data_IF_334703900316
#
_entry.id   IF_334703900316
#
_cell.length_a   1.000
_cell.length_b   1.000
_cell.length_c   1.000
_cell.angle_alpha   90.00
_cell.angle_beta   90.00
_cell.angle_gamma   90.00
#
_symmetry.space_group_name_H-M   'P 1'
#
loop_
_entity.id
_entity.type
_entity.pdbx_description
1 polymer ?
#
# COMPACT_ATOMS: atom_id res chain seq x y z
N UNK A 1 0.69 22.63 -11.91
CA UNK A 1 -0.29 22.02 -11.26
C UNK A 1 0.84 21.11 -10.81
N UNK A 2 0.66 20.96 -9.27
CA UNK A 2 1.66 20.52 -8.49
C UNK A 2 1.21 18.66 -8.81
N UNK A 3 2.18 18.05 -8.49
CA UNK A 3 2.35 16.42 -9.46
C UNK A 3 3.07 15.96 -7.89
N UNK A 4 3.03 14.89 -7.31
CA UNK A 4 3.84 14.33 -6.45
C UNK A 4 3.88 12.64 -6.89
N UNK A 5 4.98 12.75 -6.20
CA UNK A 5 4.57 10.64 -6.61
C UNK A 5 5.42 9.97 -5.66
N UNK A 6 4.49 9.42 -5.26
CA UNK A 6 5.55 8.40 -3.94
C UNK A 6 5.15 6.63 -4.26
N UNK A 7 4.48 6.24 -5.09
CA UNK A 7 4.34 4.66 -5.36
C UNK A 7 5.23 4.43 -6.24
N UNK A 8 6.86 4.43 -5.80
CA UNK A 8 7.64 4.29 -6.63
C UNK A 8 9.03 5.20 -6.46
N UNK A 9 9.71 5.44 -7.53
CA UNK A 9 10.91 6.72 -6.85
C UNK A 9 10.14 7.64 -7.16
N UNK A 10 10.56 8.58 -5.84
CA UNK A 10 10.01 9.38 -5.18
C UNK A 10 10.30 10.78 -6.59
N UNK A 11 9.09 12.08 -7.08
CA UNK A 11 8.85 12.90 -8.09
C UNK A 11 8.29 13.91 -7.23
N UNK A 12 8.35 15.15 -7.14
CA UNK A 12 7.57 16.45 -6.96
C UNK A 12 7.97 17.48 -8.04
N UNK A 13 6.60 17.83 -9.26
CA UNK A 13 6.75 18.77 -10.06
C UNK A 13 5.73 19.37 -9.89
N UNK A 14 5.70 20.53 -10.66
CA UNK A 14 4.63 21.96 -10.94
C UNK A 14 5.09 22.06 -12.24
N UNK A 15 3.64 21.67 -13.06
CA UNK A 15 3.77 21.36 -14.53
C UNK A 15 4.91 20.50 -15.08
N UNK A 16 5.70 21.15 -15.86
CA UNK A 16 6.76 20.20 -16.70
C UNK A 16 8.07 20.97 -15.28
N UNK A 17 7.91 21.91 -14.40
CA UNK A 17 9.27 21.83 -13.49
C UNK A 17 9.47 20.87 -12.29
N UNK A 18 10.60 20.44 -11.82
CA UNK A 18 10.59 19.36 -10.96
C UNK A 18 10.97 20.23 -9.35
N UNK A 19 10.42 20.57 -8.86
CA UNK A 19 10.76 21.15 -7.49
C UNK A 19 11.48 20.02 -6.29
N UNK A 20 11.76 18.77 -6.82
CA UNK A 20 12.27 17.58 -5.73
C UNK A 20 13.90 17.82 -5.33
N UNK A 21 14.27 17.98 -4.35
CA UNK A 21 15.64 18.17 -4.23
C UNK A 21 16.01 17.20 -4.53
N UNK A 22 17.72 16.71 -5.33
CA UNK A 22 18.81 16.05 -5.29
C UNK A 22 19.51 15.37 -4.15
N UNK A 23 19.84 16.50 -2.80
CA UNK A 23 19.95 16.00 -1.78
C UNK A 23 19.35 15.47 -0.46
N UNK A 24 20.10 14.55 -0.15
CA UNK A 24 19.36 13.27 0.84
C UNK A 24 18.39 13.80 1.79
N UNK A 25 18.74 15.02 2.89
CA UNK A 25 17.52 14.84 3.44
C UNK A 25 16.76 16.14 3.39
N UNK A 26 16.75 17.16 2.31
CA UNK A 26 15.88 17.45 1.96
C UNK A 26 14.66 16.91 1.08
N UNK A 27 15.45 16.00 0.69
CA UNK A 27 14.48 15.01 -0.30
C UNK A 27 13.51 14.00 0.57
N UNK A 28 14.03 13.28 1.68
CA UNK A 28 13.59 13.33 2.97
C UNK A 28 12.08 13.68 3.86
N UNK A 29 12.92 14.84 4.06
CA UNK A 29 12.06 16.10 4.08
C UNK A 29 10.66 15.84 3.24
N UNK A 30 11.21 16.45 2.34
CA UNK A 30 9.56 16.77 1.26
C UNK A 30 8.78 15.43 1.18
N UNK A 31 9.79 14.39 0.79
CA UNK A 31 8.72 12.81 0.94
C UNK A 31 7.87 12.64 1.88
N UNK A 32 8.35 13.48 3.27
CA UNK A 32 7.48 12.99 4.60
C UNK A 32 6.21 13.48 4.85
N UNK A 33 6.49 15.03 4.29
CA UNK A 33 5.44 16.40 4.39
C UNK A 33 4.78 15.78 3.04
N UNK A 34 4.88 15.45 2.07
CA UNK A 34 3.96 14.58 0.86
C UNK A 34 3.15 13.53 1.48
N UNK A 35 4.01 12.67 1.91
CA UNK A 35 2.85 11.53 2.32
C UNK A 35 1.71 11.72 3.73
N UNK A 36 2.29 12.98 4.64
CA UNK A 36 1.05 13.61 5.47
C UNK A 36 0.55 15.07 5.08
N UNK A 37 0.79 15.52 3.85
CA UNK A 37 0.14 16.46 2.99
C UNK A 37 -1.23 16.71 3.57
N UNK A 38 -1.82 18.07 3.78
CA UNK A 38 -2.31 19.02 4.98
C UNK A 38 -2.25 18.69 5.91
N UNK A 39 -1.44 17.88 6.69
CA UNK A 39 -1.24 17.80 8.11
C UNK A 39 0.00 18.30 8.59
N UNK A 40 0.05 18.76 9.93
CA UNK A 40 1.13 19.46 10.50
C UNK A 40 2.34 18.16 10.59
N UNK A 41 3.10 18.58 10.36
CA UNK A 41 4.27 17.57 10.79
C UNK A 41 5.34 18.40 11.20
N UNK A 42 5.55 18.07 13.22
CA UNK A 42 6.45 18.81 14.05
C UNK A 42 7.87 19.23 13.67
N UNK A 43 8.32 19.84 14.01
CA UNK A 43 9.95 19.93 13.95
C UNK A 43 10.42 18.81 14.46
N UNK A 44 10.34 18.40 15.97
CA UNK A 44 10.75 17.18 16.47
C UNK A 44 10.78 15.88 15.37
N UNK A 45 9.51 15.56 14.83
CA UNK A 45 9.57 14.75 13.99
C UNK A 45 10.25 14.84 12.74
N UNK A 46 10.37 15.61 12.25
CA UNK A 46 10.91 16.11 10.94
C UNK A 46 12.67 15.98 11.24
N UNK A 47 13.05 16.25 12.56
CA UNK A 47 14.20 15.87 13.00
C UNK A 47 14.61 14.67 13.68
N UNK A 48 13.82 13.70 13.87
CA UNK A 48 13.54 12.19 13.95
C UNK A 48 13.77 11.77 12.90
N UNK A 49 13.29 11.86 11.63
CA UNK A 49 13.57 11.46 10.24
C UNK A 49 14.45 11.57 10.29
N UNK A 50 15.14 12.45 10.53
CA UNK A 50 16.68 12.82 9.28
C UNK A 50 18.27 12.27 9.72
N UNK A 51 17.86 12.36 11.60
CA UNK A 51 18.92 12.40 12.35
C UNK A 51 18.55 11.05 13.08
N UNK A 52 17.04 10.64 13.39
CA UNK A 52 16.93 9.92 13.89
C UNK A 52 17.21 10.47 15.97
N UNK A 53 18.07 9.11 16.63
CA UNK A 53 18.37 9.41 17.54
C UNK A 53 19.80 10.78 18.00
N UNK A 54 20.31 10.69 16.92
CA UNK A 54 21.93 11.70 17.29
C UNK A 54 21.63 12.94 16.29
N UNK A 55 21.00 14.00 17.42
CA UNK A 55 20.52 15.17 16.82
C UNK A 55 21.71 16.34 16.75
N UNK A 56 22.13 16.86 16.21
CA UNK A 56 23.17 17.92 15.99
C UNK A 56 22.51 19.07 16.95
N UNK A 57 23.80 19.61 17.39
CA UNK A 57 23.42 20.66 18.55
C UNK A 57 22.77 22.28 17.65
N UNK A 58 23.02 21.50 16.03
CA UNK A 58 22.76 23.09 15.42
C UNK A 58 20.85 22.34 14.07
N UNK A 59 20.46 20.97 15.06
CA UNK A 59 19.38 20.71 14.39
C UNK A 59 18.04 21.59 13.64
N UNK A 60 17.83 22.30 14.69
CA UNK A 60 16.46 23.48 14.58
C UNK A 60 16.93 24.16 12.84
N UNK A 61 18.37 24.74 13.66
CA UNK A 61 18.99 25.48 12.09
C UNK A 61 19.16 25.07 11.05
N UNK A 62 19.51 23.76 10.62
CA UNK A 62 19.97 23.41 9.74
C UNK A 62 18.24 22.60 9.19
N UNK A 63 17.18 22.08 10.30
CA UNK A 63 16.31 21.98 9.51
C UNK A 63 15.72 23.09 8.92
N UNK A 64 15.51 24.51 9.39
CA UNK A 64 14.92 25.93 8.91
C UNK A 64 15.83 25.92 7.32
N UNK A 65 17.16 25.84 7.44
CA UNK A 65 17.93 26.30 6.36
C UNK A 65 17.36 25.02 4.98
N UNK A 66 17.31 23.62 5.36
CA UNK A 66 16.46 22.95 4.35
C UNK A 66 15.22 23.20 3.82
N UNK A 67 14.20 23.63 4.58
CA UNK A 67 12.52 23.92 4.41
C UNK A 67 12.75 25.20 3.28
N UNK A 68 13.86 26.11 3.88
CA UNK A 68 14.34 27.51 2.87
C UNK A 68 14.32 27.04 1.80
N UNK A 69 15.49 26.00 1.43
CA UNK A 69 16.14 25.35 0.26
C UNK A 69 15.02 24.92 -0.75
N UNK A 70 13.83 24.10 0.47
CA UNK A 70 12.41 23.20 -0.65
C UNK A 70 12.11 24.37 -0.98
N UNK A 71 11.53 26.02 -0.54
CA UNK A 71 10.90 26.93 -1.01
C UNK A 71 11.11 27.51 -1.67
N UNK A 72 12.44 27.86 -2.04
CA UNK A 72 13.61 28.34 -3.20
C UNK A 72 13.31 27.44 -4.48
N UNK A 73 13.40 26.00 -4.19
CA UNK A 73 12.93 25.13 -5.17
C UNK A 73 11.94 24.94 -6.60
N UNK A 74 10.61 25.50 -5.60
CA UNK A 74 9.14 25.35 -5.71
C UNK A 74 8.93 26.82 -6.19
N UNK A 75 9.60 27.93 -5.55
CA UNK A 75 9.53 28.95 -6.19
C UNK A 75 9.84 29.06 -7.29
N UNK A 76 11.13 28.89 -7.90
CA UNK A 76 11.53 28.27 -9.00
C UNK A 76 10.59 27.93 -10.06
N UNK A 77 9.52 26.92 -9.70
CA UNK A 77 9.33 26.11 -10.46
C UNK A 77 7.64 26.45 -10.53
N UNK A 78 7.49 27.73 -9.71
CA UNK A 78 6.22 28.27 -9.73
C UNK A 78 6.37 29.73 -10.67
N UNK A 79 7.55 29.76 -10.95
CA UNK A 79 7.72 31.09 -11.65
C UNK A 79 6.83 31.91 -12.09
N UNK A 80 5.56 31.35 -12.82
CA UNK A 80 4.68 32.12 -13.68
C UNK A 80 3.15 32.30 -12.86
N UNK A 81 3.31 31.92 -11.83
CA UNK A 81 2.20 31.44 -10.70
C UNK A 81 1.92 32.94 -9.95
N UNK A 82 0.64 33.21 -9.33
CA UNK A 82 0.44 34.18 -8.44
C UNK A 82 0.55 33.36 -7.09
N UNK A 83 0.97 32.01 -6.80
CA UNK A 83 1.30 31.09 -5.47
C UNK A 83 2.12 31.42 -5.18
N UNK A 84 2.11 32.09 -3.65
CA UNK A 84 3.67 31.80 -2.88
C UNK A 84 4.10 30.20 -3.10
N UNK A 85 5.49 30.33 -2.65
CA UNK A 85 5.88 29.08 -2.14
C UNK A 85 5.59 28.62 -0.49
N UNK A 86 5.61 29.56 0.01
CA UNK A 86 5.09 29.46 1.30
C UNK A 86 3.60 29.46 1.77
N UNK A 87 2.72 29.73 1.07
CA UNK A 87 1.40 29.01 0.92
C UNK A 87 0.96 27.79 0.81
N UNK A 88 2.25 27.01 -0.29
CA UNK A 88 2.60 25.58 -0.71
C UNK A 88 3.30 24.72 0.26
N UNK A 89 3.90 25.41 0.82
CA UNK A 89 5.03 25.11 2.24
C UNK A 89 4.98 25.85 3.45
N UNK A 90 3.91 25.79 3.97
CA UNK A 90 3.52 26.31 5.00
C UNK A 90 4.24 25.93 6.53
N UNK A 91 4.73 26.90 6.87
CA UNK A 91 5.43 27.58 8.29
C UNK A 91 3.64 27.27 9.31
N UNK A 92 3.96 26.22 10.51
CA UNK A 92 2.67 26.87 11.29
C UNK A 92 3.85 26.29 12.71
N UNK A 93 2.58 26.65 14.00
CA UNK A 93 3.38 26.65 15.31
C UNK A 93 4.13 25.35 15.73
N UNK A 94 5.38 25.24 15.98
CA UNK A 94 6.11 24.14 15.94
C UNK A 94 6.06 22.96 15.06
N UNK A 95 6.10 23.13 13.35
CA UNK A 95 5.97 22.66 12.46
C UNK A 95 5.47 23.28 11.13
N UNK A 96 5.38 22.11 10.31
CA UNK A 96 5.37 22.44 8.91
C UNK A 96 4.46 21.74 8.18
N UNK A 97 3.98 22.34 6.75
CA UNK A 97 2.76 21.41 6.94
C UNK A 97 3.06 21.91 4.67
N UNK A 98 2.57 20.80 4.26
CA UNK A 98 2.65 20.86 2.79
C UNK A 98 0.98 21.02 1.99
N UNK A 99 1.07 21.77 1.58
CA UNK A 99 -0.46 21.66 1.11
C UNK A 99 -0.59 20.97 -0.60
N UNK A 100 -1.73 20.21 -0.92
CA UNK A 100 -1.22 19.10 -2.21
C UNK A 100 -3.08 18.44 -2.02
N UNK A 101 -3.44 19.16 -3.15
CA UNK A 101 -4.97 18.42 -3.41
C UNK A 101 -4.56 16.91 -3.87
N UNK A 102 -5.77 16.42 -2.85
CA UNK A 102 -6.02 14.85 -2.96
C UNK A 102 -5.41 13.98 -4.92
N UNK A 103 -5.61 14.92 -5.58
CA UNK A 103 -5.49 14.34 -6.97
C UNK A 103 -4.36 14.79 -7.45
N UNK A 104 -3.27 15.17 -6.91
CA UNK A 104 -1.98 15.78 -7.11
C UNK A 104 -0.83 14.93 -6.99
N UNK A 105 -1.58 13.67 -6.08
CA UNK A 105 -0.51 12.69 -5.32
C UNK A 105 -1.19 10.78 -5.41
N UNK A 106 -0.20 10.45 -6.25
CA UNK A 106 -0.53 8.86 -5.95
C UNK A 106 -0.74 8.32 -5.32
N UNK A 107 -0.25 8.29 -4.13
CA UNK A 107 -0.71 7.39 -2.73
C UNK A 107 -2.36 7.73 -2.81
N UNK A 108 -2.95 9.16 -2.30
CA UNK A 108 -4.12 9.19 -2.55
C UNK A 108 -4.88 8.55 -3.52
N UNK A 109 -4.67 8.73 -4.32
CA UNK A 109 -5.02 8.40 -5.84
C UNK A 109 -5.31 6.67 -5.85
N UNK A 110 -4.39 6.02 -5.17
CA UNK A 110 -4.28 4.89 -4.45
C UNK A 110 -5.47 4.01 -3.71
N UNK A 111 -5.24 4.71 -2.61
CA UNK A 111 -6.13 4.49 -1.93
C UNK A 111 -7.38 5.03 -2.09
N UNK A 112 -8.10 6.04 -2.69
CA UNK A 112 -9.14 5.93 -3.59
C UNK A 112 -9.87 5.09 -4.15
N UNK A 113 -8.92 4.58 -5.50
CA UNK A 113 -9.41 3.45 -6.00
C UNK A 113 -9.40 2.33 -5.16
N UNK A 114 -8.53 1.81 -4.41
CA UNK A 114 -8.77 1.24 -3.25
C UNK A 114 -10.19 0.92 -2.93
N UNK A 115 -10.08 1.88 -2.34
CA UNK A 115 -12.01 1.82 -1.57
C UNK A 115 -12.96 1.76 -2.28
N UNK A 116 -13.03 2.50 -3.62
CA UNK A 116 -14.17 1.88 -4.56
C UNK A 116 -13.94 0.62 -4.98
N UNK A 117 -12.34 0.44 -5.08
CA UNK A 117 -12.61 -1.28 -5.20
C UNK A 117 -13.06 -2.45 -4.21
N UNK A 118 -12.83 -1.77 -3.12
CA UNK A 118 -13.51 -2.50 -1.54
C UNK A 118 -14.71 -2.25 -1.39
N UNK A 119 -15.29 -1.40 -1.49
CA UNK A 119 -17.06 -0.90 -2.38
C UNK A 119 -17.75 -2.07 -2.95
N UNK A 120 -17.35 -2.10 -4.50
CA UNK A 120 -17.82 -2.98 -5.06
C UNK A 120 -17.94 -4.36 -4.91
N UNK A 121 -16.63 -5.05 -4.31
CA UNK A 121 -16.18 -6.09 -4.12
C UNK A 121 -17.40 -6.32 -2.84
N UNK A 122 -17.64 -5.68 -1.95
CA UNK A 122 -18.37 -5.87 -0.84
C UNK A 122 -19.94 -6.13 -1.64
N UNK A 123 -20.23 -5.12 -2.29
CA UNK A 123 -21.55 -5.07 -3.36
C UNK A 123 -21.92 -6.54 -4.13
N UNK A 124 -20.96 -7.24 -4.53
CA UNK A 124 -20.61 -8.44 -5.16
C UNK A 124 -20.52 -8.05 -6.49
N UNK A 125 -19.97 -6.84 -6.95
CA UNK A 125 -19.73 -6.14 -8.05
C UNK A 125 -17.98 -6.86 -8.99
N UNK A 126 -18.09 -8.12 -8.58
CA UNK A 126 -16.31 -8.41 -9.32
C UNK A 126 -15.75 -7.84 -9.80
N UNK A 127 -16.79 -7.37 -11.05
CA UNK A 127 -16.05 -6.93 -12.35
C UNK A 127 -15.73 -5.66 -12.32
N UNK A 128 -16.74 -4.43 -11.31
CA UNK A 128 -15.96 -3.59 -11.15
C UNK A 128 -15.03 -3.44 -10.37
N UNK A 129 -14.75 -4.38 -9.36
CA UNK A 129 -13.85 -4.49 -8.12
C UNK A 129 -12.77 -4.59 -9.20
N UNK A 130 -12.79 -5.89 -10.04
CA UNK A 130 -11.35 -6.38 -10.41
C UNK A 130 -10.91 -4.59 -11.09
N UNK A 131 -11.28 -3.92 -11.92
CA UNK A 131 -10.74 -2.65 -12.54
C UNK A 131 -10.24 -1.65 -11.56
N UNK A 132 -11.20 -1.59 -11.05
CA UNK A 132 -10.79 -0.13 -9.60
C UNK A 132 -9.55 -1.26 -8.77
N UNK A 133 -9.11 -2.20 -8.32
CA UNK A 133 -7.97 -2.96 -8.33
C UNK A 133 -6.83 -2.52 -9.01
N UNK A 134 -7.02 -2.84 -10.22
CA UNK A 134 -6.41 -2.80 -10.87
C UNK A 134 -6.02 -1.41 -11.89
N UNK A 135 -6.61 -0.61 -11.67
CA UNK A 135 -5.99 0.36 -11.64
C UNK A 135 -5.57 1.27 -10.26
N UNK A 136 -6.06 0.86 -9.46
CA UNK A 136 -5.12 1.23 -8.39
C UNK A 136 -3.59 0.78 -8.12
N UNK A 137 -3.31 -0.69 -8.39
CA UNK A 137 -2.11 -1.35 -8.64
C UNK A 137 -1.43 -0.63 -10.06
N UNK A 138 -2.17 -0.11 -11.03
CA UNK A 138 -1.42 0.42 -11.83
C UNK A 138 -0.76 1.54 -11.34
N UNK A 139 -0.81 2.07 -10.40
CA UNK A 139 0.15 3.31 -9.88
C UNK A 139 0.94 3.38 -9.28
N UNK A 140 1.32 2.05 -9.68
CA UNK A 140 2.87 1.91 -8.48
C UNK A 140 3.71 1.33 -9.41
N UNK A 141 4.89 1.98 -9.52
CA UNK A 141 6.12 2.08 -10.56
C UNK A 141 7.31 1.41 -9.90
N UNK A 142 7.22 0.93 -8.85
CA UNK A 142 8.16 0.32 -8.24
C UNK A 142 7.79 0.28 -6.46
N UNK A 143 9.01 -0.22 -5.50
CA UNK A 143 8.58 0.11 -4.06
C UNK A 143 8.36 1.22 -3.78
N UNK A 144 8.01 1.87 -2.54
CA UNK A 144 7.47 3.23 -2.05
C UNK A 144 8.51 3.64 -1.92
N UNK A 145 8.81 5.37 -2.33
CA UNK A 145 10.22 5.54 -2.07
C UNK A 145 11.68 5.02 -2.32
N UNK A 146 11.41 4.51 -3.37
CA UNK A 146 12.71 3.45 -3.68
C UNK A 146 13.83 4.25 -3.78
N UNK A 147 14.11 5.75 -3.91
CA UNK A 147 15.27 6.64 -4.40
C UNK A 147 15.26 7.55 -3.42
N UNK A 148 14.36 7.03 -2.14
CA UNK A 148 14.49 8.04 -0.92
C UNK A 148 15.26 7.25 0.27
N UNK A 149 16.33 7.81 1.20
CA UNK A 149 16.72 7.53 2.36
C UNK A 149 15.48 7.39 3.18
N UNK A 150 15.06 6.51 3.62
CA UNK A 150 13.80 6.17 4.56
C UNK A 150 14.39 6.48 6.28
N UNK A 151 13.91 7.17 7.26
CA UNK A 151 14.19 7.08 8.18
C UNK A 151 13.17 6.45 8.73
N UNK A 152 12.97 6.67 10.45
CA UNK A 152 11.99 6.10 11.17
C UNK A 152 10.66 6.24 10.74
N UNK A 153 10.23 7.72 10.71
CA UNK A 153 9.11 7.97 10.84
C UNK A 153 8.24 7.64 9.44
N UNK A 154 9.21 7.74 8.44
CA UNK A 154 8.79 7.24 6.66
C UNK A 154 8.58 5.86 6.55
N UNK A 155 9.73 5.16 7.37
CA UNK A 155 9.50 3.87 7.37
C UNK A 155 8.01 2.79 8.02
N UNK A 156 7.30 3.79 8.34
CA UNK A 156 6.19 3.25 9.43
C UNK A 156 4.98 3.78 7.70
N UNK A 157 5.26 4.93 7.04
CA UNK A 157 4.17 5.53 6.01
C UNK A 157 4.36 3.87 4.92
N UNK A 158 5.99 3.52 4.42
CA UNK A 158 6.48 2.91 3.77
C UNK A 158 5.35 1.30 3.69
N UNK A 159 6.15 1.24 4.99
CA UNK A 159 5.38 -0.04 5.69
C UNK A 159 3.66 -0.32 5.28
N UNK A 160 2.85 0.27 5.67
CA UNK A 160 1.37 0.60 5.39
C UNK A 160 1.21 0.69 4.05
N UNK A 161 2.03 1.60 2.81
CA UNK A 161 1.36 1.72 2.01
C UNK A 161 1.92 0.09 1.36
N UNK A 162 2.82 -0.51 1.22
CA UNK A 162 3.43 -1.84 0.77
C UNK A 162 2.06 -2.74 1.59
N UNK A 163 2.01 -3.10 2.57
CA UNK A 163 0.83 -3.65 3.14
C UNK A 163 -0.48 -3.84 2.43
N UNK A 164 -1.18 -2.28 2.29
CA UNK A 164 -2.12 -1.68 1.75
C UNK A 164 -2.28 -2.51 0.07
N UNK A 165 -1.15 -2.32 -0.84
CA UNK A 165 -0.65 -2.87 -1.74
C UNK A 165 -1.04 -4.17 -1.71
N UNK A 166 -0.14 -5.10 -0.66
CA UNK A 166 -0.25 -6.35 -0.84
C UNK A 166 -2.08 -6.97 -0.43
N UNK A 167 -2.93 -6.30 0.50
CA UNK A 167 -4.00 -6.56 0.05
C UNK A 167 -5.01 -6.25 -1.29
N UNK A 168 -4.78 -4.74 -1.84
CA UNK A 168 -5.21 -4.57 -2.92
C UNK A 168 -5.14 -5.81 -3.77
N UNK A 169 -4.00 -6.21 -4.06
CA UNK A 169 -3.41 -7.36 -4.66
C UNK A 169 -4.28 -8.75 -4.38
N UNK A 170 -3.97 -8.81 -3.60
CA UNK A 170 -4.93 -10.10 -3.06
C UNK A 170 -6.54 -9.97 -3.07
N UNK A 171 -6.94 -8.84 -3.48
CA UNK A 171 -8.80 -8.77 -3.34
C UNK A 171 -8.99 -8.82 -4.72
N UNK A 172 -8.12 -7.95 -5.75
CA UNK A 172 -7.93 -8.06 -7.18
C UNK A 172 -7.84 -9.06 -7.43
N UNK A 173 -7.21 -10.38 -7.57
CA UNK A 173 -6.68 -11.88 -7.65
C UNK A 173 -8.59 -12.97 -7.36
N UNK A 174 -8.88 -12.15 -5.94
CA UNK A 174 -9.83 -12.93 -5.87
C UNK A 174 -11.12 -12.88 -6.26
N UNK A 175 -11.48 -11.85 -6.89
CA UNK A 175 -12.35 -10.77 -7.96
C UNK A 175 -12.35 -11.50 -9.18
N UNK A 176 -11.17 -11.33 -9.32
CA UNK A 176 -11.04 -12.42 -10.94
C UNK A 176 -11.06 -13.84 -10.92
N UNK A 177 -10.56 -14.44 -9.46
CA UNK A 177 -11.17 -16.00 -9.55
C UNK A 177 -12.52 -15.95 -9.77
N UNK A 178 -13.52 -15.04 -8.85
CA UNK A 178 -15.14 -14.87 -8.85
C UNK A 178 -15.70 -14.77 -10.38
N UNK A 179 -14.78 -14.29 -11.02
CA UNK A 179 -15.31 -14.25 -12.65
C UNK A 179 -14.87 -14.96 -13.28
N UNK A 180 -14.15 -16.54 -12.64
CA UNK A 180 -13.90 -17.56 -13.71
C UNK A 180 -12.43 -16.99 -14.56
N UNK A 181 -11.49 -16.22 -14.22
CA UNK A 181 -10.21 -16.06 -14.97
C UNK A 181 -9.13 -17.19 -14.64
N UNK A 182 -9.67 -18.37 -13.74
CA UNK A 182 -8.44 -19.28 -13.63
C UNK A 182 -7.19 -19.25 -14.13
N UNK A 183 -7.13 -20.13 -15.58
CA UNK A 183 -6.21 -19.64 -16.31
C UNK A 183 -5.40 -18.74 -16.63
N UNK A 184 -5.77 -17.52 -16.67
CA UNK A 184 -5.30 -16.29 -16.57
C UNK A 184 -4.19 -15.71 -15.61
N UNK A 185 -4.66 -15.82 -14.34
CA UNK A 185 -4.03 -15.80 -13.16
C UNK A 185 -3.00 -16.71 -12.58
N UNK A 186 -2.50 -18.46 -13.38
CA UNK A 186 -2.23 -19.44 -12.59
C UNK A 186 -0.59 -18.78 -13.00
N UNK A 187 -0.15 -17.99 -13.88
CA UNK A 187 1.28 -17.37 -14.12
C UNK A 187 1.49 -16.26 -12.62
N UNK A 188 0.97 -15.35 -12.59
CA UNK A 188 1.26 -14.08 -12.12
C UNK A 188 1.04 -15.03 -10.49
N UNK A 189 -0.02 -16.13 -10.11
CA UNK A 189 -0.22 -16.91 -8.95
C UNK A 189 1.35 -17.52 -8.65
N UNK A 190 1.95 -18.03 -9.85
CA UNK A 190 3.40 -19.05 -9.41
C UNK A 190 4.63 -17.74 -9.08
N UNK A 191 4.25 -16.86 -9.61
CA UNK A 191 5.26 -15.76 -9.24
C UNK A 191 4.98 -15.60 -7.93
N UNK A 192 4.08 -15.01 -7.62
CA UNK A 192 3.52 -14.53 -6.22
C UNK A 192 3.76 -15.37 -5.07
N UNK A 193 3.36 -16.80 -5.23
CA UNK A 193 3.53 -18.00 -4.29
C UNK A 193 5.24 -18.28 -4.32
N UNK A 194 5.64 -18.36 -5.46
CA UNK A 194 7.51 -18.19 -4.86
C UNK A 194 8.11 -17.01 -4.29
N UNK A 195 7.68 -16.04 -4.75
CA UNK A 195 8.33 -14.60 -3.82
C UNK A 195 7.54 -14.52 -2.08
N UNK A 196 6.86 -14.67 -2.00
CA UNK A 196 6.25 -14.83 -1.03
C UNK A 196 5.75 -16.52 -0.32
N UNK A 197 6.72 -17.18 -0.43
CA UNK A 197 7.19 -18.66 0.11
C UNK A 197 5.89 -18.81 1.30
N UNK A 198 5.63 -18.33 2.59
CA UNK A 198 4.81 -18.50 3.70
C UNK A 198 3.85 -17.99 3.62
N UNK A 199 3.16 -17.33 2.65
CA UNK A 199 1.93 -16.30 2.20
C UNK A 199 0.77 -17.78 2.06
N UNK A 200 0.06 -17.92 3.06
CA UNK A 200 -1.29 -18.74 2.79
C UNK A 200 -2.05 -18.25 1.61
N UNK A 201 -2.32 -16.94 1.70
CA UNK A 201 -3.20 -16.63 0.91
C UNK A 201 -3.15 -16.98 -0.28
N UNK A 202 -2.47 -16.44 -0.80
CA UNK A 202 -1.19 -16.63 -2.21
C UNK A 202 -1.29 -18.25 -2.90
N UNK A 203 -0.95 -19.18 -1.71
CA UNK A 203 -1.19 -20.33 -2.04
C UNK A 203 -2.45 -21.11 -2.48
N UNK A 204 -3.62 -20.46 -1.34
CA UNK A 204 -5.10 -20.48 -1.43
C UNK A 204 -5.90 -20.26 -3.33
N UNK A 205 -5.01 -18.84 -3.16
CA UNK A 205 -5.21 -18.90 -4.28
C UNK A 205 -4.61 -19.54 -5.79
N UNK A 206 -3.32 -19.61 -5.78
CA UNK A 206 -3.06 -20.38 -6.66
C UNK A 206 -3.54 -22.13 -6.96
N UNK A 207 -3.94 -22.60 -5.37
CA UNK A 207 -4.32 -23.71 -5.22
C UNK A 207 -6.14 -23.75 -6.22
N UNK A 208 -6.31 -22.56 -5.77
CA UNK A 208 -7.81 -22.66 -6.85
C UNK A 208 -8.12 -22.23 -7.91
N UNK A 209 -6.47 -22.08 -8.29
CA UNK A 209 -6.79 -21.44 -9.92
C UNK A 209 -6.47 -22.55 -10.59
N UNK A 210 -5.07 -22.88 -10.59
CA UNK A 210 -4.32 -24.76 -10.79
C UNK A 210 -5.95 -25.47 -10.29
N UNK A 211 -6.78 -25.68 -10.02
CA UNK A 211 -7.55 -26.66 -9.57
C UNK A 211 -9.02 -26.51 -10.54
N UNK A 212 -9.15 -25.10 -10.54
CA UNK A 212 -10.64 -25.18 -11.49
C UNK A 212 -10.17 -24.89 -13.28
N UNK A 213 -8.79 -25.32 -13.59
CA UNK A 213 -8.15 -25.27 -14.45
C UNK A 213 -7.88 -26.26 -14.75
N UNK A 214 -8.24 -27.33 -13.82
CA UNK A 214 -7.69 -29.05 -14.84
C UNK A 214 -6.25 -29.65 -13.98
N UNK A 215 -5.52 -29.00 -13.02
CA UNK A 215 -4.68 -29.28 -12.69
C UNK A 215 -4.48 -29.49 -11.53
N UNK A 216 -5.26 -30.29 -10.78
CA UNK A 216 -5.35 -30.79 -9.26
C UNK A 216 -3.89 -31.08 -8.52
N UNK A 217 -2.72 -32.10 -9.09
CA UNK A 217 -2.02 -32.61 -8.94
C UNK A 217 -0.98 -31.42 -8.68
N UNK A 218 -0.80 -30.60 -9.63
CA UNK A 218 -0.05 -28.72 -9.14
C UNK A 218 -0.64 -28.08 -8.14
N UNK A 219 -2.00 -28.21 -7.89
CA UNK A 219 -2.45 -27.43 -6.82
C UNK A 219 -2.39 -28.19 -5.47
N UNK A 220 -2.34 -29.46 -5.36
CA UNK A 220 -1.62 -29.96 -4.11
C UNK A 220 -0.23 -29.71 -3.87
N UNK A 221 0.70 -29.85 -5.29
CA UNK A 221 2.09 -29.77 -4.94
C UNK A 221 2.49 -28.55 -4.70
N UNK A 222 1.41 -27.28 -5.07
CA UNK A 222 1.82 -25.85 -4.24
C UNK A 222 1.47 -26.11 -2.81
N UNK A 223 0.18 -26.47 -2.66
CA UNK A 223 0.25 -26.95 -0.76
C UNK A 223 1.36 -27.40 -0.18
N UNK A 224 2.20 -28.42 -0.90
CA UNK A 224 3.32 -29.69 -0.36
C UNK A 224 4.41 -28.08 -0.05
N UNK A 225 4.73 -27.40 -1.04
CA UNK A 225 5.72 -26.50 -1.04
C UNK A 225 5.77 -25.60 -0.07
N UNK A 226 4.63 -25.06 0.28
CA UNK A 226 4.33 -24.09 1.22
C UNK A 226 4.27 -24.81 2.76
N UNK A 227 3.49 -26.04 2.54
CA UNK A 227 3.60 -26.74 4.17
C UNK A 227 5.38 -26.85 4.45
N UNK A 228 6.06 -27.25 3.42
CA UNK A 228 7.81 -27.70 3.72
C UNK A 228 8.11 -26.24 3.91
N UNK A 229 8.03 -25.22 3.48
CA UNK A 229 8.56 -23.97 3.83
C UNK A 229 7.84 -23.44 5.63
N UNK A 230 6.65 -23.44 5.92
CA UNK A 230 6.21 -23.13 7.49
C UNK A 230 6.88 -24.21 8.12
N UNK A 231 7.01 -25.50 8.26
CA UNK A 231 6.91 -25.92 9.05
C UNK A 231 8.88 -25.99 9.16
N UNK A 232 9.70 -25.72 7.97
CA UNK A 232 10.74 -25.67 8.47
C UNK A 232 11.82 -24.40 8.50
N UNK A 233 10.98 -23.33 8.45
CA UNK A 233 11.40 -21.89 8.64
C UNK A 233 10.49 -21.33 10.58
N UNK A 234 9.53 -21.75 10.11
CA UNK A 234 8.83 -21.50 11.64
C UNK A 234 8.19 -22.89 12.51
N UNK A 235 8.64 -23.56 11.68
CA UNK A 235 7.76 -24.64 13.23
C UNK A 235 6.87 -24.78 12.86
N UNK A 236 6.06 -24.60 12.12
CA UNK A 236 4.29 -24.31 12.32
C UNK A 236 3.58 -25.73 11.08
N UNK A 237 2.80 -25.82 10.98
CA UNK A 237 1.31 -26.15 10.00
C UNK A 237 0.94 -25.40 9.43
N UNK A 238 0.75 -25.36 8.27
CA UNK A 238 -0.51 -24.41 7.50
C UNK A 238 -1.69 -24.44 8.40
N UNK A 239 -2.64 -23.09 8.20
CA UNK A 239 -4.40 -22.74 8.59
C UNK A 239 -4.76 -24.15 8.66
N UNK A 240 -5.69 -24.22 9.68
CA UNK A 240 -7.12 -25.19 9.44
C UNK A 240 -7.70 -24.65 8.01
N UNK A 241 -7.57 -23.52 7.62
CA UNK A 241 -8.43 -23.02 6.55
C UNK A 241 -7.73 -23.83 5.36
N UNK A 242 -6.37 -23.92 5.11
CA UNK A 242 -5.58 -24.07 4.13
C UNK A 242 -6.14 -25.39 3.92
N UNK A 243 -5.37 -25.98 5.54
CA UNK A 243 -6.22 -27.83 4.88
C UNK A 243 -7.21 -28.10 4.58
N UNK A 244 -8.42 -26.94 5.03
CA UNK A 244 -9.85 -27.54 4.15
C UNK A 244 -9.50 -27.87 2.86
N UNK A 245 -8.93 -26.35 2.30
CA UNK A 245 -8.81 -26.27 1.22
C UNK A 245 -8.43 -27.63 0.39
N UNK A 246 -7.16 -27.92 0.70
CA UNK A 246 -6.35 -29.18 0.76
C UNK A 246 -6.84 -30.24 0.38
N UNK A 247 -7.46 -30.72 1.10
CA UNK A 247 -8.62 -31.72 1.42
C UNK A 247 -9.41 -31.91 0.50
N UNK A 248 -10.64 -30.55 0.09
CA UNK A 248 -11.54 -30.50 -0.54
C UNK A 248 -10.80 -30.51 -2.18
N UNK A 249 -9.43 -30.22 -2.52
CA UNK A 249 -9.06 -30.56 -3.78
C UNK A 249 -8.26 -32.22 -3.60
N UNK A 250 -8.72 -33.01 -2.75
CA UNK A 250 -7.88 -34.25 -2.48
C UNK A 250 -9.23 -35.21 -3.05
N UNK A 251 -10.50 -34.59 -2.04
CA UNK A 251 -12.10 -35.20 -1.91
C UNK A 251 -12.28 -35.34 -3.83
N UNK A 252 -12.04 -34.21 -4.80
CA UNK A 252 -12.31 -33.84 -5.47
C UNK A 252 -13.71 -33.02 -5.79
N UNK A 253 -14.05 -32.58 -4.37
CA UNK A 253 -15.57 -31.98 -4.51
C UNK A 253 -15.69 -30.72 -5.43
N UNK A 254 -17.00 -30.62 -5.86
CA UNK A 254 -17.33 -29.19 -6.49
C UNK A 254 -16.76 -27.99 -5.80
N UNK A 255 -16.16 -26.99 -5.84
CA UNK A 255 -15.68 -26.19 -5.02
C UNK A 255 -16.71 -24.89 -4.56
N UNK A 256 -16.53 -25.02 -3.70
CA UNK A 256 -17.56 -24.14 -3.25
C UNK A 256 -16.95 -22.83 -2.46
N UNK A 257 -17.58 -22.11 -2.98
CA UNK A 257 -17.63 -20.22 -3.08
C UNK A 257 -16.24 -19.64 -2.29
N UNK A 258 -15.55 -18.80 -3.46
CA UNK A 258 -14.74 -17.97 -2.45
C UNK A 258 -14.77 -17.16 -1.47
N UNK A 259 -15.72 -17.06 -0.95
CA UNK A 259 -16.40 -16.25 0.36
C UNK A 259 -16.09 -17.26 1.84
N UNK A 260 -15.91 -18.14 1.55
CA UNK A 260 -15.56 -19.43 2.73
C UNK A 260 -14.12 -19.04 2.86
N UNK A 261 -12.92 -18.36 1.92
CA UNK A 261 -11.68 -18.08 1.96
C UNK A 261 -11.30 -16.42 2.65
N UNK A 262 -12.33 -15.78 2.50
CA UNK A 262 -12.33 -14.19 2.86
C UNK A 262 -11.71 -13.85 4.33
N UNK A 263 -10.97 -13.30 4.66
CA UNK A 263 -10.40 -13.31 6.03
C UNK A 263 -11.89 -12.47 6.82
N UNK A 264 -12.78 -13.13 7.91
CA UNK A 264 -13.94 -12.68 8.52
C UNK A 264 -13.36 -11.15 9.60
N UNK A 265 -13.29 -10.16 8.38
CA UNK A 265 -13.80 -9.10 9.37
C UNK A 265 -14.57 -8.88 10.15
N UNK A 266 -14.62 -9.01 11.64
CA UNK A 266 -15.40 -9.12 12.31
C UNK A 266 -16.81 -7.98 12.05
N UNK A 267 -17.62 -9.02 11.99
CA UNK A 267 -19.16 -8.08 12.36
C UNK A 267 -19.52 -7.81 13.89
N UNK A 268 -18.88 -8.05 14.73
CA UNK A 268 -18.88 -7.97 15.44
C UNK A 268 -19.15 -6.67 16.68
N UNK A 269 -18.27 -5.03 15.92
CA UNK A 269 -18.41 -4.44 16.57
C UNK A 269 -19.66 -3.13 16.73
N UNK A 270 -20.77 -3.60 15.46
CA UNK A 270 -21.49 -3.12 15.10
C UNK A 270 -23.20 -2.94 16.16
N UNK A 271 -23.34 -4.21 16.72
CA UNK A 271 -24.37 -4.20 17.71
C UNK A 271 -24.04 -4.13 19.39
N UNK A 272 -23.37 -3.84 19.60
CA UNK A 272 -22.94 -3.37 21.10
C UNK A 272 -23.16 -1.90 21.49
N UNK A 273 -23.56 -0.56 20.47
CA UNK A 273 -23.56 0.37 20.95
C UNK A 273 -25.28 0.84 20.57
N UNK A 274 -26.07 0.03 20.45
CA UNK A 274 -27.49 0.29 19.92
C UNK A 274 -28.44 -0.11 21.68
N UNK A 275 -27.76 -0.50 22.68
CA UNK A 275 -28.57 -0.92 23.48
C UNK A 275 -28.52 -0.31 25.08
N UNK A 276 -27.71 0.46 25.12
CA UNK A 276 -27.40 1.69 25.73
C UNK A 276 -28.47 2.82 25.92
N UNK A 277 -29.05 2.95 25.05
CA UNK A 277 -30.04 3.99 25.37
C UNK A 277 -31.61 3.87 25.33
N UNK A 278 -31.84 3.01 26.30
CA UNK A 278 -33.14 2.57 26.78
C UNK A 278 -33.06 2.08 28.12
N UNK A 279 -33.09 3.05 29.94
CA UNK A 279 -33.55 3.06 30.55
C UNK A 279 -32.82 4.39 31.81
#
# INVERSE_FOLDING_TARGET
>A
MTDITVLGPFTATYGQSSFAPSATKPRQILALLALQADRVVTAPTLMEEIWGEELPRSAVTTLQTYILQLRRKLSAALECDAVDAKDVLVTLHGGYLLRARPEQMDARGFEKLAASGDSAFEAGDDLTASRFFSQALGLWRGPALMDVKVGRVLELDVVRLEEKRMTVLERRIDADLRLGRHGELVPELSVLATQHPMQETFCAQLMTALYRSGGAWRALESYQRLRSALVKELGLEPSQRLKRLHQAVLSGEEFVDHRSFAPSHSRTEARLISRTTAA
#
